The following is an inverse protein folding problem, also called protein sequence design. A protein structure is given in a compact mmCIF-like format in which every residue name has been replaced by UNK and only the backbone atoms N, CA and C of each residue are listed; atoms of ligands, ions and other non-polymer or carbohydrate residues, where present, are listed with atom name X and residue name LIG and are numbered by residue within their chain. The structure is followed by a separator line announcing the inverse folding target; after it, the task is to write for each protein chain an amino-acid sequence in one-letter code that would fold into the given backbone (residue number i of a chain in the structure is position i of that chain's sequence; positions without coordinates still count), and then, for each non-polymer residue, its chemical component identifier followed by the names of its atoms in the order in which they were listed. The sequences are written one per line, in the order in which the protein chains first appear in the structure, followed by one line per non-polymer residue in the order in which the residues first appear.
data_IF_411651453198
#
_entry.id   IF_411651453198
#
_cell.length_a   1.000
_cell.length_b   1.000
_cell.length_c   1.000
_cell.angle_alpha   90.00
_cell.angle_beta   90.00
_cell.angle_gamma   90.00
#
_symmetry.space_group_name_H-M   'P 1'
#
loop_
_entity.id
_entity.type
_entity.pdbx_description
1 polymer ?
#
# COMPACT_ATOMS: atom_id res chain seq x y z
N UNK A 1 26.06 14.74 -21.32
CA UNK A 1 25.11 15.20 -21.24
C UNK A 1 24.08 14.45 -19.65
N UNK A 2 24.69 12.91 -20.29
CA UNK A 2 24.12 12.35 -19.40
C UNK A 2 24.20 11.94 -17.97
N UNK A 3 25.85 12.30 -18.04
CA UNK A 3 26.37 11.77 -16.79
C UNK A 3 26.40 12.92 -15.58
N UNK A 4 26.28 14.32 -16.39
CA UNK A 4 26.17 15.45 -15.73
C UNK A 4 24.28 15.37 -15.00
N UNK A 5 23.37 14.88 -15.52
CA UNK A 5 22.62 14.53 -14.43
C UNK A 5 22.78 13.34 -13.71
N UNK A 6 22.93 12.39 -13.90
CA UNK A 6 23.43 11.30 -12.87
C UNK A 6 24.10 12.12 -11.72
N UNK A 7 25.42 13.04 -11.90
CA UNK A 7 25.79 13.72 -10.85
C UNK A 7 24.74 14.17 -10.46
N UNK A 8 23.87 15.21 -10.64
CA UNK A 8 23.25 16.09 -9.73
C UNK A 8 21.81 15.46 -9.45
N UNK A 9 21.36 13.87 -10.15
CA UNK A 9 20.48 13.48 -9.13
C UNK A 9 21.53 12.88 -7.98
N UNK A 10 22.59 12.56 -7.94
CA UNK A 10 23.16 11.65 -6.99
C UNK A 10 22.94 12.47 -5.39
N UNK A 11 23.97 14.19 -6.18
CA UNK A 11 23.72 15.24 -5.37
C UNK A 11 21.84 15.54 -4.30
N UNK A 12 21.58 15.34 -5.56
CA UNK A 12 19.81 15.72 -4.31
C UNK A 12 19.68 14.39 -3.69
N UNK A 13 19.95 13.29 -4.22
CA UNK A 13 19.88 12.26 -3.35
C UNK A 13 20.35 12.44 -1.85
N UNK A 14 21.97 12.38 -1.91
CA UNK A 14 22.39 12.93 -1.08
C UNK A 14 22.24 13.75 -0.21
N UNK A 15 21.61 14.74 -0.67
CA UNK A 15 21.02 16.50 0.36
C UNK A 15 19.83 15.42 0.60
N UNK A 16 19.06 14.97 0.29
CA UNK A 16 18.01 14.29 1.06
C UNK A 16 18.21 13.35 2.12
N UNK A 17 18.96 12.39 2.19
CA UNK A 17 19.50 11.90 2.90
C UNK A 17 20.14 12.73 4.38
N UNK A 18 20.91 13.41 4.14
CA UNK A 18 21.43 14.24 4.91
C UNK A 18 20.37 15.18 5.83
N UNK A 19 18.68 15.98 4.56
CA UNK A 19 18.44 16.51 5.60
C UNK A 19 17.20 15.71 6.13
N UNK A 20 17.11 14.27 6.03
CA UNK A 20 16.83 13.46 7.02
C UNK A 20 17.31 13.33 8.36
N UNK A 21 18.20 13.07 8.41
CA UNK A 21 18.99 12.86 9.29
C UNK A 21 18.64 14.17 10.40
N UNK A 22 18.94 15.41 9.73
CA UNK A 22 18.68 16.85 10.26
C UNK A 22 17.29 17.36 10.80
N UNK A 23 16.07 16.63 9.85
CA UNK A 23 15.10 17.14 10.52
C UNK A 23 14.71 15.42 11.74
N UNK A 24 15.04 14.08 12.09
CA UNK A 24 15.22 13.52 13.01
C UNK A 24 15.82 14.34 14.26
N UNK A 25 16.90 14.59 14.28
CA UNK A 25 17.79 15.35 14.76
C UNK A 25 17.04 16.22 15.65
N UNK A 26 16.59 17.34 14.92
CA UNK A 26 15.94 18.23 15.41
C UNK A 26 13.96 17.68 15.99
N UNK A 27 13.61 16.65 15.54
CA UNK A 27 12.51 16.33 16.19
C UNK A 27 12.78 15.85 17.38
N UNK A 28 13.77 15.07 17.29
CA UNK A 28 14.11 14.71 18.93
C UNK A 28 14.40 15.48 19.91
N UNK A 29 14.90 16.73 19.72
CA UNK A 29 15.59 17.83 20.41
C UNK A 29 14.39 18.69 20.97
N UNK A 30 13.31 18.95 19.69
CA UNK A 30 11.97 19.75 20.01
C UNK A 30 10.76 18.74 20.70
N UNK A 31 11.10 17.11 20.90
CA UNK A 31 10.04 16.33 21.57
C UNK A 31 10.83 15.74 22.59
N UNK A 32 11.77 16.43 23.90
CA UNK A 32 12.81 15.54 24.41
C UNK A 32 11.58 15.86 25.75
N UNK A 33 10.19 15.93 25.74
CA UNK A 33 9.60 16.26 27.24
C UNK A 33 8.39 15.39 26.35
N UNK A 34 8.55 14.33 25.42
CA UNK A 34 6.88 13.82 25.11
C UNK A 34 7.56 12.27 25.39
N UNK A 35 6.85 11.30 25.50
CA UNK A 35 6.58 9.84 26.58
C UNK A 35 6.72 9.38 25.06
N UNK A 36 7.55 8.40 24.91
CA UNK A 36 7.46 7.25 23.80
C UNK A 36 5.81 6.61 23.48
N UNK A 37 5.21 6.57 24.74
CA UNK A 37 4.02 5.67 24.62
C UNK A 37 3.26 7.19 23.51
N UNK A 38 2.83 8.43 23.20
CA UNK A 38 2.66 9.86 22.52
C UNK A 38 3.28 9.69 21.16
N UNK A 39 5.09 9.07 20.96
CA UNK A 39 5.37 8.94 20.07
C UNK A 39 4.75 7.82 18.92
N UNK A 40 4.42 6.48 19.43
CA UNK A 40 3.46 5.28 19.36
C UNK A 40 2.37 5.66 19.04
N UNK A 41 1.97 6.50 19.44
CA UNK A 41 0.38 7.03 19.22
C UNK A 41 0.51 7.52 18.00
N UNK A 42 1.38 8.91 17.59
CA UNK A 42 1.90 9.61 16.12
C UNK A 42 1.79 8.74 14.80
N UNK A 43 2.74 7.34 14.84
CA UNK A 43 3.21 6.42 14.37
C UNK A 43 1.86 5.60 14.36
N UNK A 44 1.28 5.28 15.00
CA UNK A 44 0.10 4.46 15.00
C UNK A 44 -0.93 5.25 13.86
N UNK A 45 -1.22 6.34 14.32
CA UNK A 45 -1.88 7.34 13.48
C UNK A 45 -1.21 7.81 12.08
N UNK A 46 -0.35 7.62 11.73
CA UNK A 46 0.34 7.67 10.60
C UNK A 46 0.15 6.56 9.81
N UNK A 47 0.49 5.10 10.28
CA UNK A 47 0.25 3.94 9.72
C UNK A 47 -1.46 3.68 9.24
N UNK A 48 -2.42 4.47 9.93
CA UNK A 48 -3.79 4.06 9.85
C UNK A 48 -4.08 5.04 8.78
N UNK A 49 -3.91 6.10 8.62
CA UNK A 49 -3.41 7.09 7.42
C UNK A 49 -3.18 6.89 6.13
N UNK A 50 -2.56 5.78 6.26
CA UNK A 50 -1.34 5.18 4.70
C UNK A 50 -2.30 3.91 4.24
N UNK A 51 -2.70 3.32 5.27
CA UNK A 51 -3.91 2.32 5.28
C UNK A 51 -5.15 2.79 4.38
N UNK A 52 -5.78 4.14 4.99
CA UNK A 52 -6.82 4.20 4.75
C UNK A 52 -6.95 4.97 3.22
N UNK A 53 -5.70 5.77 2.73
CA UNK A 53 -4.88 6.37 1.61
C UNK A 53 -5.32 5.45 0.63
N UNK A 54 -4.36 4.36 1.20
CA UNK A 54 -3.96 2.94 0.11
C UNK A 54 -5.42 2.43 -0.03
N UNK A 55 -6.58 2.12 1.24
CA UNK A 55 -7.72 1.75 0.40
C UNK A 55 -8.49 2.29 -0.32
N UNK A 56 -8.67 3.41 -0.41
CA UNK A 56 -9.34 4.61 -1.38
C UNK A 56 -8.55 4.48 -2.66
N UNK A 57 -7.30 4.82 -2.63
CA UNK A 57 -6.49 4.32 -4.59
C UNK A 57 -7.12 3.45 -4.97
N UNK A 58 -7.20 1.85 -4.07
CA UNK A 58 -7.54 0.51 -5.19
C UNK A 58 -8.62 0.88 -4.91
N UNK A 59 -9.48 1.53 -4.26
CA UNK A 59 -11.23 1.47 -4.36
C UNK A 59 -11.38 2.27 -5.64
N UNK A 60 -11.14 3.20 -6.04
CA UNK A 60 -10.93 4.47 -6.46
C UNK A 60 -10.09 4.17 -8.45
N UNK A 61 -9.31 3.73 -8.26
CA UNK A 61 -8.36 3.39 -9.31
C UNK A 61 -8.87 2.24 -9.96
N UNK A 62 -8.80 0.76 -9.04
CA UNK A 62 -9.81 -0.08 -9.56
C UNK A 62 -11.25 -0.39 -9.96
N UNK A 63 -12.14 0.56 -9.64
CA UNK A 63 -13.19 0.70 -10.18
C UNK A 63 -12.99 1.64 -11.56
N UNK A 64 -12.31 2.70 -11.80
CA UNK A 64 -12.31 3.71 -12.92
C UNK A 64 -11.77 2.70 -14.08
N UNK A 65 -10.88 2.12 -13.71
CA UNK A 65 -9.73 1.09 -14.64
C UNK A 65 -10.74 -0.04 -15.34
N UNK A 66 -11.27 -0.62 -14.14
CA UNK A 66 -12.72 -1.39 -14.70
C UNK A 66 -13.13 -0.67 -15.89
N UNK A 67 -14.19 0.11 -15.39
CA UNK A 67 -14.64 1.17 -16.36
C UNK A 67 -14.27 1.30 -17.83
N UNK A 68 -13.23 1.75 -17.61
CA UNK A 68 -11.99 2.23 -18.53
C UNK A 68 -11.97 0.73 -19.56
N UNK A 69 -11.53 -0.15 -19.18
CA UNK A 69 -11.40 -1.64 -19.40
C UNK A 69 -12.81 -2.14 -20.38
N UNK A 70 -13.80 -2.14 -19.72
CA UNK A 70 -15.15 -2.05 -20.19
C UNK A 70 -15.58 -1.52 -20.95
N UNK A 71 -15.31 -0.24 -21.25
CA UNK A 71 -15.60 0.38 -22.19
C UNK A 71 -14.84 0.50 -23.56
N UNK A 72 -13.58 0.24 -23.46
CA UNK A 72 -12.64 -0.19 -24.76
C UNK A 72 -13.28 -1.71 -24.94
N UNK A 73 -13.33 -2.72 -24.59
CA UNK A 73 -13.54 -3.97 -24.57
C UNK A 73 -15.12 -3.78 -25.61
N UNK A 74 -15.62 -3.50 -25.05
CA UNK A 74 -17.42 -3.06 -25.45
C UNK A 74 -17.43 -1.92 -26.25
N UNK A 75 -16.10 -1.27 -27.01
CA UNK A 75 -16.43 -0.36 -28.00
C UNK A 75 -16.96 1.01 -27.89
N UNK A 76 -17.48 0.80 -26.49
CA UNK A 76 -18.53 2.12 -26.23
C UNK A 76 -17.54 3.51 -25.76
N UNK A 77 -15.97 3.09 -25.98
CA UNK A 77 -15.29 4.12 -25.69
C UNK A 77 -14.55 5.35 -26.56
N UNK A 78 -15.25 4.82 -27.87
CA UNK A 78 -15.45 5.93 -29.40
C UNK A 78 -16.34 7.13 -29.30
N UNK A 79 -17.54 6.20 -28.97
CA UNK A 79 -18.73 7.06 -29.33
C UNK A 79 -18.81 8.36 -27.89
N UNK A 80 -18.32 7.55 -26.75
CA UNK A 80 -18.41 8.31 -25.95
C UNK A 80 -17.44 9.87 -25.53
N UNK A 81 -16.20 9.12 -26.11
CA UNK A 81 -14.68 9.92 -25.99
C UNK A 81 -14.44 10.39 -27.16
N UNK A 82 -14.65 9.82 -28.09
CA UNK A 82 -14.73 9.85 -28.92
C UNK A 82 -13.24 9.28 -29.41
N UNK A 83 -12.66 9.33 -30.91
CA UNK A 83 -11.10 8.10 -31.37
C UNK A 83 -10.26 8.22 -30.98
N UNK A 84 -9.73 9.95 -30.69
CA UNK A 84 -8.31 10.18 -30.24
C UNK A 84 -8.57 9.53 -28.48
N UNK A 85 -9.31 9.76 -27.81
CA UNK A 85 -9.26 9.63 -26.52
C UNK A 85 -9.15 7.62 -26.65
N UNK A 86 -10.10 7.40 -27.35
CA UNK A 86 -10.12 5.56 -27.17
C UNK A 86 -8.76 4.60 -27.55
N UNK A 87 -7.80 5.35 -28.81
CA UNK A 87 -6.60 5.41 -28.94
C UNK A 87 -5.45 5.49 -27.68
N UNK A 88 -5.97 6.75 -26.71
CA UNK A 88 -4.53 6.59 -26.29
C UNK A 88 -5.06 6.28 -24.96
N UNK A 89 -6.24 5.91 -24.16
CA UNK A 89 -6.38 5.12 -22.97
C UNK A 89 -6.25 3.70 -23.28
N UNK A 90 -5.67 3.26 -24.40
CA UNK A 90 -5.46 1.47 -24.66
C UNK A 90 -3.69 2.18 -24.24
N UNK A 91 -3.26 3.03 -24.36
CA UNK A 91 -1.76 3.26 -24.08
C UNK A 91 -1.69 3.20 -22.77
N UNK A 92 -0.49 2.35 -22.13
CA UNK A 92 -0.03 2.12 -20.53
C UNK A 92 0.40 3.63 -20.05
N UNK A 93 1.17 4.19 -20.56
CA UNK A 93 1.79 5.19 -20.64
C UNK A 93 0.68 6.47 -19.98
N UNK A 94 -0.25 7.08 -20.97
CA UNK A 94 -0.86 7.94 -21.14
C UNK A 94 -2.16 7.47 -20.11
N UNK A 95 -2.75 6.31 -19.65
CA UNK A 95 -4.17 5.64 -19.04
C UNK A 95 -3.59 5.84 -17.45
N UNK A 96 -2.17 5.35 -16.98
CA UNK A 96 -1.79 5.54 -16.08
C UNK A 96 -1.60 7.23 -15.41
N UNK A 97 -0.94 7.94 -16.51
CA UNK A 97 -0.35 9.07 -16.03
C UNK A 97 -1.65 10.32 -15.49
N UNK A 98 -2.61 9.94 -16.71
CA UNK A 98 -3.82 10.84 -16.75
C UNK A 98 -5.12 10.13 -15.93
N UNK A 99 -5.24 9.08 -15.90
CA UNK A 99 -6.18 8.12 -15.19
C UNK A 99 -5.79 7.93 -13.47
N UNK A 100 -4.61 7.04 -13.43
CA UNK A 100 -4.63 6.34 -12.21
C UNK A 100 -4.06 8.15 -11.48
N UNK A 101 -2.77 7.89 -12.03
CA UNK A 101 -2.29 9.66 -10.62
C UNK A 101 -2.79 10.38 -10.30
N UNK A 102 -3.84 10.92 -11.27
CA UNK A 102 -4.91 12.25 -10.09
C UNK A 102 -5.50 11.14 -9.10
N UNK A 103 -6.04 10.15 -9.76
CA UNK A 103 -6.98 9.26 -8.49
C UNK A 103 -6.00 8.75 -7.53
N UNK A 104 -5.20 8.44 -7.67
CA UNK A 104 -4.45 8.37 -5.88
C UNK A 104 -4.49 9.44 -5.42
N UNK A 105 -4.15 10.63 -6.29
CA UNK A 105 -3.29 11.78 -5.44
C UNK A 105 -4.74 12.29 -4.25
N UNK A 106 -6.06 12.73 -5.49
CA UNK A 106 -7.54 12.49 -4.90
C UNK A 106 -7.97 11.38 -3.57
N UNK A 107 -7.23 10.39 -3.77
CA UNK A 107 -7.40 9.07 -2.78
C UNK A 107 -6.20 10.09 -1.30
N UNK A 108 -5.45 10.36 -1.55
CA UNK A 108 -4.43 10.60 0.05
C UNK A 108 -5.44 12.15 0.51
N UNK A 109 -6.04 12.84 -0.59
CA UNK A 109 -6.99 13.73 0.23
C UNK A 109 -8.15 13.18 0.96
N UNK A 110 -8.89 12.06 0.46
CA UNK A 110 -10.37 11.39 1.37
C UNK A 110 -9.96 10.92 2.03
N UNK A 111 -8.55 9.97 2.27
CA UNK A 111 -8.22 9.15 3.29
C UNK A 111 -8.11 10.07 4.73
N UNK A 112 -7.34 11.54 4.52
CA UNK A 112 -7.13 12.41 5.15
C UNK A 112 -8.21 12.51 6.22
N UNK A 113 -9.47 13.23 5.58
CA UNK A 113 -10.73 13.43 5.92
C UNK A 113 -11.66 11.93 6.17
N UNK A 114 -11.22 10.72 6.10
CA UNK A 114 -12.13 9.73 6.23
C UNK A 114 -11.70 8.74 7.55
N UNK A 115 -12.76 8.25 8.28
CA UNK A 115 -11.85 8.13 10.18
C UNK A 115 -11.63 6.29 10.02
N UNK A 116 -12.83 5.91 8.89
CA UNK A 116 -12.21 3.88 8.47
C UNK A 116 -11.34 3.80 8.14
N UNK A 117 -10.89 2.84 8.47
CA UNK A 117 -9.45 1.58 7.63
C UNK A 117 -10.12 0.92 6.33
N UNK A 118 -11.48 0.72 5.91
CA UNK A 118 -11.37 0.09 4.85
C UNK A 118 -11.70 -1.42 4.57
N UNK A 119 -11.03 -2.04 5.40
CA UNK A 119 -10.91 -2.91 5.32
C UNK A 119 -11.60 -4.26 5.11
N UNK A 120 -12.89 -4.06 6.08
CA UNK A 120 -14.27 -4.76 5.87
C UNK A 120 -14.48 -4.33 4.32
N UNK A 121 -14.68 -3.12 3.87
CA UNK A 121 -15.38 -2.83 2.87
C UNK A 121 -14.52 -3.55 1.63
N UNK A 122 -13.06 -3.77 1.35
CA UNK A 122 -12.39 -4.52 0.99
C UNK A 122 -12.10 -6.23 0.96
N UNK A 123 -12.81 -6.66 1.76
CA UNK A 123 -13.63 -7.91 1.52
C UNK A 123 -14.81 -8.19 1.24
N UNK A 124 -16.13 -6.90 1.18
CA UNK A 124 -16.95 -6.66 0.39
C UNK A 124 -17.07 -7.11 -0.87
N UNK A 125 -16.03 -6.00 -1.36
CA UNK A 125 -15.43 -5.55 -2.61
C UNK A 125 -15.52 -7.29 -3.43
N UNK A 126 -13.76 -7.67 -2.65
CA UNK A 126 -13.48 -9.33 -3.18
C UNK A 126 -14.66 -9.84 -3.06
N UNK A 127 -15.92 -10.41 -2.18
CA UNK A 127 -16.61 -10.66 -2.41
C UNK A 127 -18.08 -10.90 -3.72
N UNK A 128 -17.91 -9.53 -3.62
CA UNK A 128 -19.25 -9.36 -4.51
C UNK A 128 -18.58 -8.90 -5.50
N UNK A 129 -17.56 -8.65 -6.23
CA UNK A 129 -16.78 -8.68 -7.48
C UNK A 129 -16.80 -10.33 -8.24
N UNK A 130 -16.40 -11.46 -7.19
CA UNK A 130 -16.73 -12.78 -7.50
C UNK A 130 -18.16 -13.22 -7.82
N UNK A 131 -18.95 -12.50 -6.89
CA UNK A 131 -20.18 -13.39 -6.87
C UNK A 131 -20.68 -12.65 -8.59
N UNK A 132 -20.62 -11.39 -8.43
CA UNK A 132 -20.88 -10.70 -9.99
C UNK A 132 -20.07 -11.33 -11.21
N UNK A 133 -18.87 -11.68 -11.27
CA UNK A 133 -18.42 -12.67 -11.93
C UNK A 133 -19.40 -13.94 -12.55
N UNK A 134 -19.31 -14.69 -11.52
CA UNK A 134 -20.62 -15.93 -11.25
C UNK A 134 -21.92 -15.31 -11.81
N UNK A 135 -22.48 -14.15 -11.75
CA UNK A 135 -23.77 -13.88 -11.98
C UNK A 135 -23.64 -13.48 -14.06
N UNK A 136 -22.37 -12.90 -14.15
CA UNK A 136 -22.26 -12.23 -15.76
C UNK A 136 -22.14 -14.25 -16.66
N UNK A 137 -21.46 -14.59 -15.81
CA UNK A 137 -21.22 -15.56 -16.68
C UNK A 137 -22.19 -16.79 -16.96
N UNK A 138 -22.86 -16.68 -15.67
CA UNK A 138 -24.52 -18.00 -15.98
C UNK A 138 -25.95 -17.14 -16.20
N UNK A 139 -25.85 -16.00 -16.21
CA UNK A 139 -27.01 -15.29 -16.75
C UNK A 139 -26.76 -14.93 -17.96
N UNK A 140 -25.92 -14.32 -18.60
CA UNK A 140 -25.42 -13.18 -19.47
C UNK A 140 -24.59 -14.05 -20.57
N UNK A 141 -23.61 -15.19 -19.92
CA UNK A 141 -22.69 -16.04 -20.83
C UNK A 141 -21.58 -14.62 -21.10
N UNK A 142 -21.35 -13.95 -20.17
CA UNK A 142 -20.52 -13.03 -20.64
C UNK A 142 -19.37 -13.18 -19.32
N UNK A 143 -17.87 -13.45 -20.45
CA UNK A 143 -16.75 -13.32 -19.20
C UNK A 143 -15.49 -12.74 -19.94
N UNK A 144 -15.24 -11.81 -19.34
CA UNK A 144 -13.90 -11.08 -19.80
C UNK A 144 -12.77 -11.01 -18.67
N UNK A 145 -11.62 -10.72 -19.43
CA UNK A 145 -10.52 -11.10 -18.23
C UNK A 145 -10.51 -9.93 -17.76
N UNK A 146 -10.88 -8.93 -17.76
CA UNK A 146 -10.30 -7.93 -17.05
C UNK A 146 -11.18 -7.62 -15.42
N UNK A 147 -12.44 -8.68 -15.87
CA UNK A 147 -13.52 -8.95 -14.11
C UNK A 147 -12.56 -9.73 -13.17
N UNK A 148 -11.98 -10.58 -13.77
CA UNK A 148 -10.77 -11.64 -12.60
C UNK A 148 -9.78 -10.52 -12.07
N UNK A 149 -8.97 -9.76 -13.02
CA UNK A 149 -7.97 -8.76 -12.98
C UNK A 149 -8.37 -7.59 -11.81
N UNK A 150 -9.65 -7.79 -11.71
CA UNK A 150 -10.27 -6.57 -10.53
C UNK A 150 -10.48 -7.21 -9.13
N UNK A 151 -10.90 -8.86 -9.27
CA UNK A 151 -10.64 -9.06 -7.66
C UNK A 151 -9.44 -9.78 -7.51
N UNK A 152 -8.41 -10.05 -8.50
CA UNK A 152 -6.96 -9.95 -7.78
C UNK A 152 -6.18 -8.54 -7.65
N UNK A 153 -6.86 -7.77 -8.10
CA UNK A 153 -6.60 -6.76 -7.21
C UNK A 153 -7.11 -5.96 -6.38
N UNK A 154 -7.69 -5.87 -5.97
CA UNK A 154 -8.27 -6.11 -4.49
C UNK A 154 -8.29 -7.02 -3.31
N UNK A 155 -7.84 -8.40 -3.94
CA UNK A 155 -7.95 -9.26 -3.16
C UNK A 155 -6.09 -9.42 -2.78
N UNK A 156 -5.58 -9.01 -3.27
CA UNK A 156 -3.88 -8.21 -3.22
C UNK A 156 -4.02 -7.69 -1.83
N UNK A 157 -4.20 -6.12 -2.68
CA UNK A 157 -5.03 -5.23 -1.16
C UNK A 157 -5.27 -5.60 0.12
N UNK A 158 -6.11 -6.38 -0.09
CA UNK A 158 -7.10 -7.17 1.22
C UNK A 158 -5.49 -7.75 2.22
N UNK A 159 -5.12 -9.07 1.93
CA UNK A 159 -4.48 -9.60 2.37
C UNK A 159 -2.55 -8.39 3.04
N UNK A 160 -2.58 -7.73 2.00
CA UNK A 160 -1.17 -7.18 2.75
C UNK A 160 -2.17 -5.94 3.36
N UNK A 161 -2.66 -5.17 3.22
CA UNK A 161 -2.97 -4.15 4.05
C UNK A 161 -3.67 -4.64 5.45
N UNK A 162 -4.51 -6.01 5.45
CA UNK A 162 -4.51 -6.38 5.98
C UNK A 162 -3.76 -6.29 7.67
N UNK A 163 -2.67 -6.83 6.93
CA UNK A 163 -1.51 -7.33 7.88
C UNK A 163 -0.82 -6.04 9.21
N UNK A 164 -0.94 -4.82 8.12
CA UNK A 164 -0.93 -3.54 9.21
C UNK A 164 -2.00 -3.46 10.27
N UNK A 165 -3.42 -3.03 9.71
CA UNK A 165 -4.66 -3.53 10.52
C UNK A 165 -4.79 -4.57 11.37
N UNK A 166 -4.40 -5.50 11.38
CA UNK A 166 -4.44 -6.24 12.28
C UNK A 166 -3.28 -6.21 13.18
N UNK A 167 -2.28 -5.47 12.90
CA UNK A 167 -1.32 -5.33 14.08
C UNK A 167 -1.62 -4.14 15.20
N UNK A 168 -2.51 -3.53 14.45
CA UNK A 168 -2.61 -2.44 15.23
C UNK A 168 -4.02 -2.64 16.39
N UNK A 169 -4.70 -3.14 16.27
CA UNK A 169 -5.91 -4.19 17.05
C UNK A 169 -5.71 -5.09 17.73
N UNK A 170 -4.34 -5.52 17.48
CA UNK A 170 -3.86 -7.21 18.09
C UNK A 170 -4.59 -7.79 17.84
N UNK A 171 -5.50 -8.39 16.41
CA UNK A 171 -6.35 -8.58 15.70
C UNK A 171 -5.56 -10.24 15.36
N UNK A 172 -4.39 -10.89 15.64
CA UNK A 172 -3.87 -11.53 15.47
C UNK A 172 -4.33 -13.11 15.92
N UNK A 173 -4.70 -14.14 15.77
CA UNK A 173 -4.37 -15.04 16.38
C UNK A 173 -3.30 -15.48 17.12
N UNK A 174 -3.06 -15.31 18.61
CA UNK A 174 -1.76 -15.62 19.35
C UNK A 174 -2.47 -16.86 19.70
N UNK A 175 -0.90 -17.90 19.56
CA UNK A 175 -0.82 -19.42 20.31
C UNK A 175 -0.46 -19.06 21.42
N UNK A 176 -1.52 -18.55 22.67
CA UNK A 176 -1.03 -17.91 23.89
C UNK A 176 -0.61 -18.78 25.16
N UNK A 177 -0.05 -20.11 24.43
CA UNK A 177 -0.35 -21.19 25.81
C UNK A 177 1.08 -20.59 26.79
N UNK A 178 2.27 -20.05 26.11
CA UNK A 178 3.10 -19.46 26.84
C UNK A 178 3.00 -18.37 27.34
N UNK A 179 2.37 -17.43 26.30
CA UNK A 179 2.34 -15.66 26.85
C UNK A 179 1.78 -15.33 27.85
N UNK A 180 0.45 -16.02 27.89
CA UNK A 180 -0.62 -15.65 28.99
C UNK A 180 -0.12 -15.51 30.34
N UNK A 181 0.63 -16.57 30.34
CA UNK A 181 1.50 -16.94 31.97
C UNK A 181 2.75 -15.67 32.09
N UNK A 182 2.93 -14.94 31.21
CA UNK A 182 4.19 -14.15 31.64
C UNK A 182 3.28 -12.69 32.40
N UNK A 183 4.77 -12.00 33.15
CA UNK A 183 4.05 -10.97 33.65
C UNK A 183 4.17 -9.83 33.00
N UNK A 184 3.18 -8.36 33.12
CA UNK A 184 3.04 -7.76 31.90
C UNK A 184 4.72 -7.17 31.25
N UNK A 185 5.40 -6.73 32.67
CA UNK A 185 6.96 -6.73 32.17
C UNK A 185 7.64 -7.70 31.21
N UNK A 186 7.40 -8.87 31.20
CA UNK A 186 8.15 -10.16 30.04
C UNK A 186 7.35 -9.91 29.05
N UNK A 187 5.95 -9.68 29.29
CA UNK A 187 4.96 -9.80 27.76
C UNK A 187 5.71 -8.05 27.02
N UNK A 188 6.06 -7.42 27.46
CA UNK A 188 6.66 -5.80 27.36
C UNK A 188 7.82 -6.18 27.08
N UNK A 189 8.80 -6.67 27.17
CA UNK A 189 10.34 -6.92 26.94
C UNK A 189 10.18 -8.13 25.67
N UNK A 190 9.26 -9.18 25.59
CA UNK A 190 9.18 -10.15 24.78
C UNK A 190 8.12 -9.44 23.60
N UNK A 191 7.39 -8.53 23.28
CA UNK A 191 7.11 -7.72 22.13
C UNK A 191 7.65 -6.86 21.62
N UNK A 192 8.90 -6.28 22.45
CA UNK A 192 9.60 -4.93 22.24
C UNK A 192 10.81 -5.89 21.25
N UNK A 193 11.43 -7.17 21.67
CA UNK A 193 12.55 -7.35 21.47
C UNK A 193 12.01 -8.40 20.09
N UNK A 194 10.51 -8.96 19.65
CA UNK A 194 9.83 -9.73 18.31
C UNK A 194 9.78 -8.19 17.70
N UNK A 195 9.10 -7.20 17.95
CA UNK A 195 9.15 -6.07 17.18
C UNK A 195 10.71 -5.57 16.41
N UNK A 196 11.69 -5.39 17.54
CA UNK A 196 12.77 -4.52 17.21
C UNK A 196 13.87 -5.91 15.99
N UNK A 197 13.70 -6.88 16.08
CA UNK A 197 14.80 -8.07 15.76
C UNK A 197 13.87 -9.03 14.48
N UNK A 198 12.47 -9.12 14.49
CA UNK A 198 12.00 -9.61 13.65
C UNK A 198 11.72 -8.91 13.00
N UNK A 199 10.63 -8.01 13.40
CA UNK A 199 9.45 -7.18 12.46
C UNK A 199 10.42 -5.53 11.55
N UNK A 200 10.79 -5.01 12.32
CA UNK A 200 11.61 -3.71 11.72
C UNK A 200 12.29 -4.64 10.96
N UNK A 201 13.43 -5.76 11.11
CA UNK A 201 14.12 -6.04 9.48
C UNK A 201 13.59 -6.59 8.81
N UNK A 202 12.60 -7.50 8.71
CA UNK A 202 11.64 -8.20 8.21
C UNK A 202 11.64 -6.80 6.60
N UNK A 203 10.47 -5.83 7.26
CA UNK A 203 9.99 -4.56 6.62
C UNK A 203 11.28 -4.33 5.69
N UNK A 204 12.17 -3.53 6.77
CA UNK A 204 13.48 -2.97 5.91
C UNK A 204 14.30 -4.46 4.66
N UNK A 205 14.40 -5.09 4.94
CA UNK A 205 14.66 -6.13 3.70
C UNK A 205 13.60 -6.12 2.62
N UNK A 206 12.33 -6.33 2.85
CA UNK A 206 11.22 -5.83 1.99
C UNK A 206 11.80 -4.63 1.02
N UNK A 207 11.69 -3.69 1.70
CA UNK A 207 12.12 -2.33 1.14
C UNK A 207 13.35 -2.12 0.57
N UNK A 208 14.41 -2.58 1.00
CA UNK A 208 15.86 -2.49 0.57
C UNK A 208 16.06 -3.37 -0.68
N UNK A 209 15.38 -4.65 -0.96
CA UNK A 209 15.43 -5.96 -2.10
C UNK A 209 14.37 -5.75 -3.12
N UNK A 210 13.52 -5.01 -2.50
CA UNK A 210 12.27 -4.43 -3.55
C UNK A 210 12.77 -3.35 -4.51
N UNK A 211 13.38 -2.44 -3.75
CA UNK A 211 13.74 -1.15 -4.63
C UNK A 211 15.28 -1.18 -4.91
N UNK A 212 16.33 -2.34 -4.72
CA UNK A 212 17.56 -2.45 -5.22
C UNK A 212 18.30 -2.01 -6.19
N UNK A 213 17.20 -2.00 -7.10
CA UNK A 213 17.60 -2.12 -8.87
C UNK A 213 16.73 -1.87 -9.50
N UNK A 214 16.96 -1.83 -11.23
CA UNK A 214 15.85 -1.33 -11.65
C UNK A 214 14.86 -2.70 -12.32
N UNK A 215 15.63 -3.56 -12.31
CA UNK A 215 14.79 -4.91 -12.25
C UNK A 215 14.15 -5.65 -11.39
N UNK A 216 14.40 -4.93 -9.93
CA UNK A 216 13.56 -5.49 -8.54
C UNK A 216 12.33 -5.76 -9.02
N UNK A 217 11.80 -6.67 -7.70
CA UNK A 217 10.35 -6.83 -7.60
C UNK A 217 9.52 -5.83 -7.95
N UNK A 218 9.86 -4.49 -7.00
CA UNK A 218 9.32 -3.24 -7.26
C UNK A 218 9.35 -2.95 -8.13
N UNK A 219 10.88 -1.89 -8.39
CA UNK A 219 10.81 -1.10 -9.14
C UNK A 219 10.60 -1.55 -10.41
N UNK A 220 10.92 -3.07 -11.17
CA UNK A 220 10.57 -3.26 -13.06
C UNK A 220 9.25 -3.51 -13.12
N UNK A 221 7.99 -3.49 -12.34
CA UNK A 221 6.93 -3.59 -12.69
C UNK A 221 6.73 -2.12 -12.65
N UNK A 222 6.92 -1.29 -11.76
CA UNK A 222 6.34 0.25 -11.81
C UNK A 222 7.13 1.06 -12.99
N UNK A 223 8.56 0.81 -12.94
CA UNK A 223 9.45 1.50 -13.94
C UNK A 223 8.82 1.33 -15.50
N UNK A 224 8.29 0.47 -15.75
CA UNK A 224 7.66 -0.58 -17.14
C UNK A 224 6.57 0.10 -17.80
N UNK A 225 5.95 0.54 -16.78
CA UNK A 225 4.27 0.78 -16.25
C UNK A 225 3.43 -0.52 -16.62
N UNK A 226 4.15 -1.91 -15.66
CA UNK A 226 3.46 -2.97 -16.24
C UNK A 226 2.17 -3.52 -15.79
N UNK A 227 1.53 -3.72 -17.65
CA UNK A 227 -0.41 -3.88 -17.47
C UNK A 227 -0.54 -5.69 -16.94
N UNK A 228 -1.42 -6.11 -16.93
CA UNK A 228 -1.63 -7.49 -16.65
C UNK A 228 -1.24 -8.51 -18.25
N UNK A 229 -1.10 -9.59 -17.58
CA UNK A 229 -0.47 -10.41 -18.80
C UNK A 229 -1.82 -10.72 -19.80
N UNK A 230 -2.61 -10.09 -19.62
CA UNK A 230 -4.13 -10.44 -20.48
C UNK A 230 -3.87 -8.96 -21.81
N UNK A 231 -2.66 -8.33 -21.53
CA UNK A 231 -3.08 -7.65 -21.98
C UNK A 231 -3.65 -6.46 -22.56
N UNK A 232 -3.99 -5.96 -23.69
CA UNK A 232 -5.24 -4.66 -23.58
C UNK A 232 -7.18 -5.33 -23.31
N UNK A 233 -6.99 -6.38 -23.21
CA UNK A 233 -8.18 -6.83 -22.66
C UNK A 233 -8.25 -6.81 -20.98
N UNK A 234 -7.14 -7.08 -20.13
CA UNK A 234 -6.98 -6.63 -18.98
C UNK A 234 -7.19 -5.23 -18.09
N UNK A 235 -6.93 -5.18 -16.67
CA UNK A 235 -6.73 -4.04 -15.91
C UNK A 235 -5.15 -3.60 -16.45
N UNK A 236 -4.82 -2.37 -16.06
CA UNK A 236 -3.41 -1.43 -16.32
C UNK A 236 -2.94 -1.58 -14.66
N UNK A 237 -3.15 -2.56 -13.76
CA UNK A 237 -3.22 -2.56 -12.30
C UNK A 237 -1.68 -3.28 -11.99
N UNK A 238 -1.16 -3.64 -12.54
CA UNK A 238 -0.04 -5.17 -12.28
C UNK A 238 1.12 -4.33 -11.63
N UNK A 239 1.60 -3.22 -12.12
CA UNK A 239 2.58 -1.76 -11.76
C UNK A 239 2.02 -1.23 -10.06
N UNK A 240 0.75 -1.21 -10.01
CA UNK A 240 0.25 -1.17 -8.64
C UNK A 240 -0.13 -2.24 -7.42
N UNK A 241 0.14 -3.37 -7.90
CA UNK A 241 0.13 -4.70 -7.39
C UNK A 241 1.77 -4.48 -6.54
N UNK A 242 2.46 -4.13 -7.68
CA UNK A 242 4.16 -3.83 -6.83
C UNK A 242 4.27 -3.06 -5.76
N UNK A 243 3.48 -1.93 -6.09
CA UNK A 243 3.56 -0.62 -4.80
C UNK A 243 3.10 -1.28 -3.84
N UNK A 244 2.05 -2.14 -3.29
CA UNK A 244 1.62 -2.78 -2.22
C UNK A 244 2.65 -3.02 -1.56
N UNK A 245 3.37 -4.04 -1.79
CA UNK A 245 4.71 -4.57 -1.00
C UNK A 245 5.46 -3.16 -0.35
N UNK A 246 5.53 -2.25 -1.06
CA UNK A 246 5.65 -0.93 -0.18
C UNK A 246 5.13 -0.20 0.77
N UNK A 247 3.35 -0.34 0.71
CA UNK A 247 2.27 0.08 1.05
C UNK A 247 2.77 -0.96 2.69
N UNK A 248 2.55 -2.14 2.28
CA UNK A 248 2.85 -3.33 3.57
C UNK A 248 3.99 -3.12 4.01
N UNK A 249 5.33 -3.06 3.53
CA UNK A 249 6.30 -2.58 3.98
C UNK A 249 6.23 -1.54 4.88
N UNK A 250 6.08 -0.19 4.80
CA UNK A 250 6.08 0.93 5.45
C UNK A 250 5.15 0.51 6.70
N UNK A 251 3.81 0.60 6.38
CA UNK A 251 2.98 0.27 7.07
C UNK A 251 3.54 -0.44 8.21
N UNK A 252 3.81 -1.78 8.13
CA UNK A 252 4.09 -2.63 8.84
C UNK A 252 5.61 -2.40 9.39
N UNK A 253 6.52 -1.56 9.16
CA UNK A 253 7.28 -0.79 9.86
C UNK A 253 7.16 0.17 11.06
N UNK A 254 6.19 1.46 10.24
CA UNK A 254 6.02 2.13 11.61
C UNK A 254 4.89 1.81 12.40
N UNK A 255 4.37 0.65 12.31
CA UNK A 255 3.53 -0.50 13.45
C UNK A 255 4.32 -1.05 14.24
N UNK A 256 5.52 -1.80 13.73
CA UNK A 256 6.34 -2.78 14.49
C UNK A 256 6.88 -1.29 15.44
N UNK A 257 7.20 0.07 14.68
CA UNK A 257 8.43 1.02 15.41
C UNK A 257 7.31 1.22 16.60
N UNK A 258 6.04 1.40 16.45
CA UNK A 258 5.07 2.45 17.46
C UNK A 258 4.90 0.97 18.56
N UNK A 259 4.85 0.35 18.07
CA UNK A 259 4.36 -1.33 19.01
C UNK A 259 6.29 -1.43 19.73
N UNK A 260 7.22 -1.23 19.48
CA UNK A 260 8.40 -1.10 20.00
C UNK A 260 8.69 -0.34 21.49
N UNK A 261 7.87 1.16 21.00
CA UNK A 261 7.55 2.24 21.28
C UNK A 261 7.30 2.23 23.00
N UNK A 262 5.64 1.57 22.38
CA UNK A 262 4.94 1.37 23.40
C UNK A 262 5.41 0.08 24.25
N UNK A 263 5.98 -1.13 23.91
CA UNK A 263 6.37 -1.80 25.14
C UNK A 263 7.48 -1.44 26.08
N UNK A 264 8.28 -0.79 25.49
CA UNK A 264 9.86 -0.30 25.75
C UNK A 264 9.11 0.83 27.32
N UNK A 265 8.59 1.57 26.54
CA UNK A 265 7.47 2.26 27.49
C UNK A 265 7.04 1.76 28.47
N UNK A 266 6.46 0.47 28.80
CA UNK A 266 5.57 0.04 29.85
C UNK A 266 6.72 -1.00 30.63
N UNK A 267 8.27 -1.32 29.88
CA UNK A 267 9.32 -2.08 30.61
C UNK A 267 9.95 -0.73 31.49
N UNK A 268 10.03 0.75 31.08
CA UNK A 268 10.42 1.38 31.94
C UNK A 268 9.69 2.27 33.01
N UNK A 269 7.98 1.78 32.98
CA UNK A 269 7.30 2.40 33.86
C UNK A 269 7.31 1.49 35.05
N UNK A 270 7.41 0.16 34.57
CA UNK A 270 7.20 -0.89 35.95
C UNK A 270 8.95 -1.58 36.33
#
# INVERSE_FOLDING_TARGET
PLEGLALILSFIQLFFYFFSIVIVIFYVFKSINQTLESDAEILTKFTAYIIRSSFWAVLIVGAADFLVSFMVVEKLAEPIFGEFLKIKLVIPNFRITFVHFPLILISFVIGYFTRTVGFIWLAVLVVGSEFSIVLSRFIFEYEQAFQGDLVRFWYSALYLFAAAYALMHEGHVRVDVLYTGFSERKKAWTNSMGSLLLGIPLCLIVIFLGLSGKASIINGPVLSFEITQQGSNGLYLLYLMAIYLIVFAVSMLTQFTSYFMSSSHKILKN
#
